data_IF_892740784643
#
_entry.id   IF_892740784643
#
_cell.length_a   1.000
_cell.length_b   1.000
_cell.length_c   1.000
_cell.angle_alpha   90.00
_cell.angle_beta   90.00
_cell.angle_gamma   90.00
#
_symmetry.space_group_name_H-M   'P 1'
#
loop_
_entity.id
_entity.type
_entity.pdbx_description
1 polymer ?
#
# COMPACT_ATOMS: atom_id res chain seq x y z
N UNK A 1 2.83 -0.55 19.54
CA UNK A 1 2.93 -1.42 18.22
C UNK A 1 3.70 -1.43 17.17
N UNK A 2 4.45 -2.35 16.37
CA UNK A 2 5.70 -2.23 15.36
C UNK A 2 5.21 -1.92 14.73
N UNK A 3 5.76 -1.71 13.08
CA UNK A 3 5.23 -1.69 11.74
C UNK A 3 4.61 -3.12 11.67
N UNK A 4 5.46 -4.09 11.72
CA UNK A 4 5.48 -5.81 11.30
C UNK A 4 4.30 -5.95 11.88
N UNK A 5 3.60 -5.50 12.86
CA UNK A 5 2.32 -5.80 13.80
C UNK A 5 1.10 -5.31 12.86
N UNK A 6 1.48 -4.34 12.27
CA UNK A 6 0.75 -3.59 11.82
C UNK A 6 0.74 -4.39 9.96
N UNK A 7 1.54 -4.95 9.73
CA UNK A 7 1.37 -5.29 8.46
C UNK A 7 0.82 -7.06 8.78
N UNK A 8 0.71 -7.59 9.85
CA UNK A 8 0.48 -8.84 9.77
C UNK A 8 -1.20 -8.68 10.38
N UNK A 9 -1.71 -7.30 10.83
CA UNK A 9 -3.13 -7.09 10.83
C UNK A 9 -3.88 -7.12 8.91
N UNK A 10 -2.90 -6.50 8.55
CA UNK A 10 -3.13 -6.20 6.86
C UNK A 10 -3.60 -8.10 6.15
N UNK A 11 -2.87 -8.97 6.51
CA UNK A 11 -2.64 -9.86 6.10
C UNK A 11 -3.44 -10.66 6.39
N UNK A 12 -4.77 -10.43 7.80
CA UNK A 12 -5.91 -11.05 8.23
C UNK A 12 -7.03 -10.58 7.16
N UNK A 13 -6.64 -9.62 5.96
CA UNK A 13 -7.77 -9.24 5.00
C UNK A 13 -8.31 -10.72 4.14
N UNK A 14 -9.28 -11.60 3.98
CA UNK A 14 -9.11 -12.32 2.73
C UNK A 14 -8.57 -11.74 2.02
N UNK A 15 -7.93 -13.15 1.47
CA UNK A 15 -7.68 -13.16 -0.07
C UNK A 15 -5.80 -12.27 -0.11
N UNK A 16 -5.38 -11.77 0.78
CA UNK A 16 -4.51 -11.30 1.12
C UNK A 16 -2.95 -12.01 1.01
N UNK A 17 -2.27 -11.72 -0.08
CA UNK A 17 -0.79 -12.29 -0.72
C UNK A 17 -0.01 -11.86 0.05
N UNK A 18 0.15 -10.98 0.31
CA UNK A 18 1.64 -9.82 0.39
C UNK A 18 1.25 -8.59 0.67
N UNK A 19 2.15 -7.93 1.70
CA UNK A 19 1.71 -6.43 2.06
C UNK A 19 3.17 -5.98 2.19
N UNK A 20 3.56 -4.19 1.77
CA UNK A 20 4.63 -3.95 2.32
C UNK A 20 4.48 -2.42 3.03
N UNK A 21 5.24 -1.91 4.21
CA UNK A 21 5.09 -0.59 4.31
C UNK A 21 6.62 0.09 3.66
N UNK A 22 6.29 1.16 2.65
CA UNK A 22 7.31 1.61 1.94
C UNK A 22 8.10 3.05 2.11
N UNK A 23 8.80 3.26 2.41
CA UNK A 23 9.15 4.74 2.58
C UNK A 23 9.18 5.34 1.15
N UNK A 24 8.32 6.36 0.76
CA UNK A 24 8.33 7.23 -0.25
C UNK A 24 9.80 8.30 -1.04
N UNK A 25 10.28 8.21 -0.09
CA UNK A 25 11.74 8.88 -0.34
C UNK A 25 12.75 8.04 -1.08
N UNK A 26 13.15 6.94 -0.79
CA UNK A 26 13.84 6.12 -0.77
C UNK A 26 13.52 4.88 -1.73
N UNK A 27 12.00 4.54 -1.34
CA UNK A 27 11.78 3.39 -2.46
C UNK A 27 11.81 1.82 -1.29
N UNK A 28 11.98 2.28 -0.35
CA UNK A 28 12.52 0.88 0.21
C UNK A 28 11.56 0.34 1.10
N UNK A 29 11.18 -0.86 1.43
CA UNK A 29 10.25 -1.33 2.38
C UNK A 29 10.85 -1.17 3.73
N UNK A 30 10.07 -0.84 4.42
CA UNK A 30 10.59 -0.85 5.98
C UNK A 30 10.10 -1.99 6.87
N UNK A 31 9.30 -2.81 5.88
CA UNK A 31 8.67 -3.98 6.69
C UNK A 31 7.57 -4.57 5.77
N UNK A 32 7.74 -5.99 5.73
CA UNK A 32 7.01 -6.79 4.84
C UNK A 32 6.16 -7.97 5.81
N UNK A 33 5.27 -8.44 4.91
CA UNK A 33 4.71 -9.51 5.41
C UNK A 33 4.04 -10.49 4.20
N UNK A 34 4.02 -12.01 4.49
CA UNK A 34 3.40 -12.64 3.19
C UNK A 34 4.92 -12.64 2.91
N UNK A 35 4.89 -13.89 1.40
CA UNK A 35 6.21 -14.02 0.97
C UNK A 35 5.73 -15.34 -0.29
N UNK A 36 4.93 -14.75 -1.06
CA UNK A 36 4.27 -15.56 -2.49
C UNK A 36 5.48 -15.97 -2.65
N UNK A 37 5.54 -16.82 -3.86
CA UNK A 37 6.28 -17.04 -4.74
C UNK A 37 5.97 -16.14 -6.32
N UNK A 38 6.93 -15.36 -6.90
CA UNK A 38 7.01 -15.04 -8.07
C UNK A 38 6.71 -13.49 -7.64
N UNK A 39 6.53 -12.93 -5.97
CA UNK A 39 6.11 -11.63 -6.09
C UNK A 39 7.43 -11.18 -4.96
N UNK A 40 7.90 -10.37 -5.82
CA UNK A 40 9.66 -10.06 -4.89
C UNK A 40 8.90 -8.16 -4.46
N UNK A 41 8.87 -8.35 -2.72
CA UNK A 41 7.60 -6.77 -2.38
C UNK A 41 9.32 -5.95 -2.32
N UNK A 42 10.22 -6.28 -2.35
CA UNK A 42 11.16 -5.10 -2.56
C UNK A 42 11.23 -4.67 -3.86
N UNK A 43 11.71 -5.13 -5.29
CA UNK A 43 10.96 -5.23 -6.60
C UNK A 43 9.72 -4.19 -6.72
N UNK A 44 8.70 -4.45 -5.62
CA UNK A 44 7.02 -4.09 -5.61
C UNK A 44 7.44 -2.94 -4.96
N UNK A 45 8.11 -2.45 -3.81
CA UNK A 45 8.31 -1.56 -2.94
C UNK A 45 8.64 -0.49 -3.59
N UNK A 46 9.45 -0.46 -4.81
CA UNK A 46 10.22 0.31 -5.51
C UNK A 46 9.34 0.67 -6.75
N UNK A 47 9.30 -0.22 -7.30
CA UNK A 47 8.18 0.29 -8.53
C UNK A 47 7.05 0.87 -8.17
N UNK A 48 6.15 0.69 -7.22
CA UNK A 48 5.13 1.43 -6.66
C UNK A 48 5.31 2.73 -6.02
N UNK A 49 6.26 2.61 -5.67
CA UNK A 49 6.78 3.95 -5.64
C UNK A 49 6.91 5.20 -6.48
N UNK A 50 7.61 4.60 -7.61
CA UNK A 50 7.35 4.81 -9.06
C UNK A 50 5.96 5.62 -9.44
N UNK A 51 5.27 4.60 -8.78
CA UNK A 51 3.43 4.97 -9.55
C UNK A 51 3.40 5.94 -8.74
N UNK A 52 3.66 6.06 -7.62
CA UNK A 52 2.87 7.22 -6.37
C UNK A 52 3.52 8.77 -7.17
N UNK A 53 4.54 8.39 -7.38
CA UNK A 53 5.62 9.76 -7.62
C UNK A 53 5.12 9.97 -9.09
N UNK A 54 4.52 9.41 -9.98
CA UNK A 54 4.06 9.41 -11.39
C UNK A 54 2.72 10.21 -11.24
N UNK A 55 2.32 9.98 -10.45
CA UNK A 55 1.02 10.31 -10.17
C UNK A 55 0.50 11.48 -9.23
N UNK A 56 1.30 11.71 -8.57
CA UNK A 56 1.64 12.64 -8.03
C UNK A 56 1.72 13.92 -8.69
N UNK A 57 2.81 13.96 -9.30
CA UNK A 57 3.14 14.80 -10.28
C UNK A 57 2.00 15.08 -11.97
N UNK A 58 1.28 14.53 -12.16
CA UNK A 58 0.45 14.41 -12.96
C UNK A 58 -0.76 15.58 -12.36
N UNK A 59 -1.03 14.90 -11.36
CA UNK A 59 -1.99 15.93 -10.27
C UNK A 59 -1.36 17.31 -10.26
N UNK A 60 0.59 17.54 -9.99
CA UNK A 60 0.47 19.18 -9.73
C UNK A 60 0.27 20.09 -10.96
N UNK A 61 1.04 18.88 -11.95
CA UNK A 61 0.54 19.50 -13.74
C UNK A 61 -0.67 20.45 -13.96
N UNK A 62 -1.80 19.42 -13.47
CA UNK A 62 -3.20 19.35 -13.63
C UNK A 62 -3.52 20.51 -12.60
N UNK A 63 -3.06 20.94 -11.67
CA UNK A 63 -3.08 22.06 -10.42
C UNK A 63 -4.49 21.38 -9.83
N UNK A 64 -4.37 20.30 -9.54
CA UNK A 64 -5.15 19.35 -8.34
C UNK A 64 -4.39 19.21 -7.11
N UNK A 65 -5.24 20.14 -6.14
CA UNK A 65 -4.86 20.37 -4.82
C UNK A 65 -5.79 19.50 -3.85
N UNK A 66 -6.08 17.90 -4.13
CA UNK A 66 -6.32 16.64 -3.86
C UNK A 66 -5.30 15.79 -2.91
N UNK A 67 -5.76 15.54 -1.83
CA UNK A 67 -4.93 13.70 -1.54
C UNK A 67 -5.11 12.72 -2.43
N UNK A 68 -4.34 11.47 -2.83
CA UNK A 68 -4.75 10.03 -3.02
C UNK A 68 -4.97 9.61 -1.96
N UNK A 69 -6.30 8.97 -1.77
CA UNK A 69 -7.09 8.57 -1.48
C UNK A 69 -6.19 6.63 -1.09
N UNK A 70 -6.23 6.28 -2.09
CA UNK A 70 -5.65 4.70 -2.68
C UNK A 70 -5.37 4.69 -4.01
N UNK A 71 -4.54 4.00 -4.78
CA UNK A 71 -4.54 3.68 -5.91
C UNK A 71 -4.69 2.65 -6.29
N UNK A 72 -5.68 1.80 -7.39
CA UNK A 72 -6.29 0.27 -7.32
C UNK A 72 -5.59 0.18 -8.71
N UNK A 73 -4.91 -1.10 -8.48
CA UNK A 73 -4.40 -1.54 -10.28
C UNK A 73 -5.32 -3.33 -10.02
N UNK A 74 -6.59 -3.20 -11.02
CA UNK A 74 -6.82 -4.62 -11.02
C UNK A 74 -5.75 -5.52 -12.22
N UNK A 75 -5.21 -6.40 -11.54
CA UNK A 75 -4.73 -7.55 -12.67
C UNK A 75 -5.55 -8.52 -13.05
N UNK A 76 -5.07 -9.54 -13.88
CA UNK A 76 -6.07 -10.62 -14.01
C UNK A 76 -6.70 -11.59 -13.29
N UNK A 77 -5.44 -11.68 -12.40
CA UNK A 77 -5.66 -12.56 -10.94
C UNK A 77 -5.35 -11.83 -9.70
N UNK A 78 -4.67 -10.80 -9.97
CA UNK A 78 -4.97 -9.75 -8.44
C UNK A 78 -4.96 -8.63 -8.54
N UNK A 79 -5.51 -8.06 -7.55
CA UNK A 79 -5.79 -6.59 -7.05
C UNK A 79 -4.42 -5.98 -5.94
N UNK A 80 -3.87 -5.21 -6.70
CA UNK A 80 -3.04 -4.10 -6.33
C UNK A 80 -3.65 -3.06 -5.57
N UNK A 81 -3.17 -2.67 -4.42
CA UNK A 81 -3.78 -1.41 -3.52
C UNK A 81 -2.26 -0.72 -3.18
N UNK A 82 -2.28 0.76 -3.10
CA UNK A 82 -1.25 1.84 -2.67
C UNK A 82 -2.18 2.81 -1.93
N UNK A 83 -2.03 2.53 -1.14
CA UNK A 83 -2.34 3.40 0.14
C UNK A 83 -1.89 4.10 1.04
N UNK A 84 -1.82 5.22 0.89
CA UNK A 84 -0.55 6.35 1.45
C UNK A 84 -0.80 6.59 2.98
N UNK A 85 0.10 6.62 3.64
CA UNK A 85 -0.45 7.25 5.26
C UNK A 85 -0.49 8.48 5.43
N UNK A 86 -1.83 8.91 6.40
CA UNK A 86 -2.78 9.51 6.49
C UNK A 86 -2.10 10.49 7.54
N UNK A 87 -1.19 9.88 8.42
CA UNK A 87 -1.12 10.68 10.14
C UNK A 87 0.53 11.58 9.74
N UNK A 88 0.38 12.52 10.73
CA UNK A 88 1.27 13.57 10.63
C UNK A 88 3.01 13.01 10.53
N UNK A 89 3.18 12.23 11.46
CA UNK A 89 4.06 11.27 12.28
C UNK A 89 4.40 10.34 10.59
N UNK A 90 3.28 9.79 9.48
CA UNK A 90 3.28 8.81 9.11
C UNK A 90 3.79 9.14 7.55
N UNK A 91 3.71 10.60 7.34
CA UNK A 91 3.85 11.56 6.37
C UNK A 91 4.96 11.04 5.14
N UNK A 92 4.98 10.77 3.83
CA UNK A 92 5.82 10.00 3.42
C UNK A 92 6.49 8.22 2.93
N UNK A 93 5.33 7.82 3.97
CA UNK A 93 4.63 6.79 3.49
C UNK A 93 3.93 6.22 3.27
N UNK A 94 3.79 4.71 2.36
CA UNK A 94 2.32 4.43 2.16
C UNK A 94 2.43 2.52 2.11
N UNK A 95 1.17 1.97 1.96
CA UNK A 95 1.05 0.73 2.24
C UNK A 95 0.57 0.23 1.13
N UNK A 96 1.11 -1.28 0.65
CA UNK A 96 0.99 -1.53 -0.54
C UNK A 96 0.76 -2.74 -0.35
N UNK A 97 -0.41 -3.55 -1.03
CA UNK A 97 -0.93 -5.19 -0.71
C UNK A 97 -1.28 -5.48 -1.83
N UNK A 98 -1.13 -6.63 -1.85
CA UNK A 98 -1.34 -7.40 -3.10
C UNK A 98 -2.50 -8.61 -3.02
N UNK A 99 -3.91 -8.57 -3.43
CA UNK A 99 -4.82 -9.42 -3.12
C UNK A 99 -5.29 -10.42 -4.09
N UNK A 100 -5.61 -11.69 -3.58
CA UNK A 100 -6.13 -12.44 -5.05
C UNK A 100 -7.70 -12.11 -5.09
N UNK A 101 -7.39 -11.88 -6.59
CA UNK A 101 -9.03 -11.04 -6.91
C UNK A 101 -10.53 -11.92 -6.75
N UNK A 102 -9.86 -13.44 -6.63
CA UNK A 102 -10.92 -14.04 -6.49
C UNK A 102 -11.63 -14.02 -4.84
N UNK A 103 -10.62 -14.08 -3.65
CA UNK A 103 -11.14 -13.81 -2.65
C UNK A 103 -11.69 -12.07 -1.66
N UNK A 104 -10.89 -11.57 -2.49
CA UNK A 104 -11.01 -10.27 -2.11
C UNK A 104 -11.97 -9.66 -2.07
N UNK A 105 -12.73 -8.85 -0.94
CA UNK A 105 -13.75 -7.77 -0.80
C UNK A 105 -12.91 -6.43 -0.87
N UNK A 106 -13.06 -5.16 -1.96
CA UNK A 106 -12.77 -4.39 -1.90
C UNK A 106 -13.05 -3.39 -1.02
N UNK A 107 -13.88 -3.44 -0.55
CA UNK A 107 -14.89 -2.89 0.62
C UNK A 107 -14.36 -3.07 1.81
N UNK A 108 -14.24 -4.48 1.92
CA UNK A 108 -13.51 -4.73 3.51
C UNK A 108 -12.17 -4.34 3.81
N UNK A 109 -11.19 -4.66 2.35
CA UNK A 109 -9.96 -3.93 2.22
C UNK A 109 -10.00 -2.80 2.53
N UNK A 110 -10.54 -2.24 2.00
CA UNK A 110 -9.96 -0.56 1.94
C UNK A 110 -10.62 -0.20 3.72
N UNK A 111 -11.46 -0.79 4.12
CA UNK A 111 -11.92 -0.20 5.13
C UNK A 111 -10.74 -0.74 6.15
N UNK A 112 -10.39 -1.64 5.94
CA UNK A 112 -9.58 -2.53 6.81
C UNK A 112 -7.68 -1.59 6.97
N UNK A 113 -7.32 -1.52 5.31
CA UNK A 113 -6.28 -0.25 5.13
C UNK A 113 -6.63 0.59 5.89
N UNK A 114 -7.79 0.99 5.93
CA UNK A 114 -8.02 2.91 6.16
C UNK A 114 -7.43 2.47 7.63
N UNK A 115 -7.99 1.57 9.03
CA UNK A 115 -8.45 1.61 10.07
C UNK A 115 -6.55 1.38 10.57
N UNK A 116 -5.84 0.47 9.42
CA UNK A 116 -4.34 0.18 10.17
C UNK A 116 -3.23 1.49 9.70
N UNK A 117 -3.89 2.46 8.44
CA UNK A 117 -3.03 3.15 8.24
C UNK A 117 -3.21 4.83 9.48
N UNK A 118 -4.35 4.74 9.36
CA UNK A 118 -4.24 5.66 10.42
C UNK A 118 -3.45 5.57 11.80
N UNK A 119 -2.99 4.27 11.90
CA UNK A 119 -2.51 3.99 13.53
C UNK A 119 -0.70 4.03 12.79
N UNK A 120 -0.14 4.58 11.74
CA UNK A 120 0.72 4.17 11.35
C UNK A 120 1.63 5.45 11.65
N UNK A 121 2.76 4.76 12.49
CA UNK A 121 3.82 6.56 12.78
C UNK A 121 5.13 6.08 12.70
N UNK A 122 6.16 7.53 12.35
CA UNK A 122 7.82 6.99 12.52
C UNK A 122 7.83 7.29 13.85
#
# INVERSE_FOLDING_TARGET
MSYQDKLDEIMEIDGAIATALVDMDSGMALATSGNPKGLDLEVAAAGNTNVMKAKMNTMADLGLKENIEDILITLDSQIHMIRPATSESGKGLFIYVALDKKKANLAMARHKLRIVEKGIEI
#
